data_IF_549086127454
#
_entry.id   IF_549086127454
#
_cell.length_a   1.000
_cell.length_b   1.000
_cell.length_c   1.000
_cell.angle_alpha   90.00
_cell.angle_beta   90.00
_cell.angle_gamma   90.00
#
_symmetry.space_group_name_H-M   'P 1'
#
loop_
_entity.id
_entity.type
_entity.pdbx_description
1 polymer ?
#
# COMPACT_ATOMS: atom_id res chain seq x y z
N UNK A 1 7.92 20.38 4.48
CA UNK A 1 6.51 20.35 4.92
C UNK A 1 6.21 19.25 3.64
N UNK A 2 7.37 18.12 2.77
CA UNK A 2 7.17 17.47 1.53
C UNK A 2 5.56 17.52 1.46
N UNK A 3 4.55 18.17 0.12
CA UNK A 3 3.32 18.15 0.24
C UNK A 3 3.38 16.30 0.21
N UNK A 4 2.61 15.47 0.66
CA UNK A 4 1.80 14.40 0.36
C UNK A 4 0.90 14.66 -0.44
N UNK A 5 1.61 14.85 -1.79
CA UNK A 5 0.42 15.53 -2.77
C UNK A 5 -0.22 13.88 -3.02
N UNK A 6 -1.47 14.44 -2.69
CA UNK A 6 -2.57 12.85 -3.10
C UNK A 6 -2.23 12.84 -4.22
N UNK A 7 -1.97 11.40 -5.33
CA UNK A 7 -1.29 11.22 -6.71
C UNK A 7 -2.76 11.77 -7.84
N UNK A 8 -2.21 12.66 -8.05
CA UNK A 8 -3.21 12.99 -9.45
C UNK A 8 -3.80 11.95 -10.03
N UNK A 9 -5.00 12.03 -9.49
CA UNK A 9 -5.67 10.69 -10.53
C UNK A 9 -5.90 11.21 -12.15
N UNK A 10 -4.94 10.54 -13.33
CA UNK A 10 -5.35 10.50 -14.86
C UNK A 10 -7.08 10.53 -14.85
N UNK A 11 -6.84 11.35 -16.19
CA UNK A 11 -8.44 11.21 -16.59
C UNK A 11 -8.98 9.95 -16.92
N UNK A 12 -7.83 8.89 -17.45
CA UNK A 12 -8.50 7.16 -17.20
C UNK A 12 -8.78 6.65 -15.75
N UNK A 13 -8.25 7.00 -14.68
CA UNK A 13 -8.20 6.83 -13.50
C UNK A 13 -9.60 7.24 -13.12
N UNK A 14 -10.33 8.25 -13.40
CA UNK A 14 -11.65 9.09 -13.27
C UNK A 14 -12.67 8.50 -13.70
N UNK A 15 -12.23 7.88 -15.28
CA UNK A 15 -13.57 7.51 -15.98
C UNK A 15 -13.72 6.48 -15.36
N UNK A 16 -12.72 5.30 -14.55
CA UNK A 16 -12.63 4.51 -14.33
C UNK A 16 -13.85 4.05 -12.80
N UNK A 17 -13.47 5.10 -12.14
CA UNK A 17 -13.71 5.29 -10.73
C UNK A 17 -15.04 5.49 -10.90
N UNK A 18 -15.94 5.97 -12.06
CA UNK A 18 -17.30 6.50 -12.59
C UNK A 18 -18.09 5.25 -12.78
N UNK A 19 -17.08 4.06 -13.35
CA UNK A 19 -17.80 2.55 -13.50
C UNK A 19 -18.72 2.24 -12.73
N UNK A 20 -18.53 2.60 -11.14
CA UNK A 20 -18.48 1.83 -9.89
C UNK A 20 -18.43 0.57 -9.64
N UNK A 21 -16.96 0.64 -10.14
CA UNK A 21 -16.56 -0.95 -9.85
C UNK A 21 -15.84 -0.68 -8.77
N UNK A 22 -16.33 -1.37 -8.18
CA UNK A 22 -16.20 -1.79 -6.33
C UNK A 22 -14.86 -2.47 -5.91
N UNK A 23 -14.26 -2.17 -4.78
CA UNK A 23 -13.15 -2.97 -4.30
C UNK A 23 -13.93 -4.09 -2.95
N UNK A 24 -13.47 -5.12 -3.05
CA UNK A 24 -13.57 -5.62 -1.94
C UNK A 24 -13.96 -5.47 -0.57
N UNK A 25 -15.15 -5.94 0.14
CA UNK A 25 -15.70 -5.25 1.38
C UNK A 25 -14.58 -5.09 2.32
N UNK A 26 -13.55 -6.17 2.10
CA UNK A 26 -12.43 -6.22 3.57
C UNK A 26 -11.45 -5.11 3.23
N UNK A 27 -11.22 -5.35 1.47
CA UNK A 27 -10.13 -4.08 1.18
C UNK A 27 -10.52 -3.02 1.16
N UNK A 28 -11.86 -2.42 1.15
CA UNK A 28 -12.56 -0.99 1.26
C UNK A 28 -12.21 -0.89 2.73
N UNK A 29 -12.60 -1.62 3.52
CA UNK A 29 -12.51 -0.90 5.19
C UNK A 29 -10.99 -0.91 5.28
N UNK A 30 -10.28 -2.02 5.19
CA UNK A 30 -8.57 -1.40 5.68
C UNK A 30 -8.25 -0.43 4.84
N UNK A 31 -8.47 -0.06 3.30
CA UNK A 31 -8.29 0.91 2.80
C UNK A 31 -8.54 2.58 3.68
N UNK A 32 -10.02 2.43 4.15
CA UNK A 32 -10.58 3.33 5.03
C UNK A 32 -9.99 3.65 5.96
N UNK A 33 -9.42 2.25 6.91
CA UNK A 33 -8.55 2.39 8.01
C UNK A 33 -7.56 3.10 7.80
N UNK A 34 -6.94 2.80 6.95
CA UNK A 34 -5.34 2.86 6.33
C UNK A 34 -5.57 4.79 6.04
N UNK A 35 -6.66 5.25 5.54
CA UNK A 35 -6.81 6.58 4.92
C UNK A 35 -6.70 7.55 6.16
N UNK A 36 -7.21 6.89 7.40
CA UNK A 36 -7.45 7.56 8.79
C UNK A 36 -5.97 7.48 9.90
N UNK A 37 -4.92 6.71 9.36
CA UNK A 37 -3.40 6.34 9.81
C UNK A 37 -2.50 6.97 9.23
N UNK A 38 -2.44 7.68 9.09
CA UNK A 38 -1.09 8.61 8.21
C UNK A 38 0.09 8.50 8.95
N UNK A 39 -0.02 8.45 10.49
CA UNK A 39 1.31 8.10 10.95
C UNK A 39 1.92 6.62 10.61
N UNK A 40 1.29 5.80 10.45
CA UNK A 40 1.58 4.56 9.62
C UNK A 40 2.33 4.38 8.45
N UNK A 41 2.36 5.31 7.96
CA UNK A 41 2.58 5.65 6.29
C UNK A 41 3.84 6.67 6.75
N UNK A 42 3.86 7.36 7.76
CA UNK A 42 5.33 7.94 7.99
C UNK A 42 5.92 7.37 9.00
N UNK A 43 5.64 5.97 9.81
CA UNK A 43 6.73 4.87 9.92
C UNK A 43 7.08 4.54 9.06
N UNK A 44 6.47 3.98 8.15
CA UNK A 44 7.20 3.20 6.44
C UNK A 44 8.01 3.84 5.93
N UNK A 45 7.49 5.42 5.92
CA UNK A 45 8.81 6.35 5.22
C UNK A 45 10.18 6.50 6.08
N UNK A 46 9.80 6.82 7.17
CA UNK A 46 11.55 6.71 8.01
C UNK A 46 12.08 5.26 7.49
N UNK A 47 11.37 4.26 7.68
CA UNK A 47 12.35 2.99 7.06
C UNK A 47 12.62 3.16 6.36
N UNK A 48 11.77 3.24 5.36
CA UNK A 48 12.46 3.81 3.33
C UNK A 48 13.68 4.64 3.59
N UNK A 49 13.58 5.65 3.96
CA UNK A 49 14.71 6.50 4.43
C UNK A 49 15.99 6.58 5.07
N UNK A 50 15.84 5.44 5.89
CA UNK A 50 16.39 4.89 6.41
C UNK A 50 18.15 4.54 6.21
N UNK A 51 19.23 5.60 6.58
CA UNK A 51 20.80 5.49 5.79
C UNK A 51 20.62 6.19 4.36
N UNK A 52 19.51 6.66 3.86
CA UNK A 52 20.08 7.07 2.06
C UNK A 52 20.96 8.28 2.71
N UNK A 53 21.81 8.39 1.85
CA UNK A 53 22.34 9.80 2.07
C UNK A 53 21.76 11.05 1.79
N UNK A 54 21.14 11.08 0.37
CA UNK A 54 19.66 11.94 -0.26
C UNK A 54 18.77 11.21 -0.58
N UNK A 55 17.86 11.27 0.37
CA UNK A 55 16.48 10.76 0.24
C UNK A 55 15.32 10.97 -0.74
N UNK A 56 15.67 12.62 -0.68
CA UNK A 56 15.20 13.04 -2.22
C UNK A 56 15.28 13.69 -3.34
N UNK A 57 16.16 12.70 -3.65
CA UNK A 57 17.20 12.67 -4.78
C UNK A 57 17.75 11.33 -5.64
N UNK A 58 17.12 11.17 -7.30
CA UNK A 58 17.39 9.72 -7.52
C UNK A 58 16.22 9.16 -8.33
N UNK A 59 15.76 7.74 -8.45
CA UNK A 59 15.36 7.11 -8.81
C UNK A 59 13.77 7.55 -8.33
N UNK A 60 12.31 7.51 -9.07
CA UNK A 60 10.96 7.70 -7.74
C UNK A 60 11.12 6.15 -7.64
N UNK A 61 10.95 5.67 -6.98
CA UNK A 61 11.01 4.10 -6.20
C UNK A 61 9.25 4.35 -5.58
N UNK A 62 8.88 2.70 -5.14
CA UNK A 62 7.87 2.81 -4.51
C UNK A 62 7.52 3.92 -3.48
N UNK A 63 6.01 4.75 -2.93
CA UNK A 63 6.15 5.38 -2.07
C UNK A 63 5.33 4.86 -1.16
N UNK A 64 5.45 5.51 0.20
CA UNK A 64 5.53 4.53 1.28
C UNK A 64 3.81 4.62 1.56
N UNK A 65 2.92 4.65 0.90
CA UNK A 65 1.67 3.95 0.43
C UNK A 65 1.84 2.76 0.31
N UNK A 66 2.53 2.97 -0.83
CA UNK A 66 2.44 1.70 -2.24
C UNK A 66 3.14 0.52 -1.35
N UNK A 67 3.95 1.28 -0.41
CA UNK A 67 4.50 0.24 0.27
C UNK A 67 4.06 -0.70 1.24
N UNK A 68 2.72 0.16 1.76
CA UNK A 68 2.65 0.06 3.18
C UNK A 68 1.42 -1.02 2.11
N UNK A 69 0.67 -0.32 1.85
CA UNK A 69 -0.72 -1.40 0.98
C UNK A 69 -0.60 -2.38 0.54
N UNK A 70 0.66 -2.52 -0.31
CA UNK A 70 1.15 -4.34 -1.24
C UNK A 70 1.69 -4.65 -0.47
N UNK A 71 2.29 -4.52 0.69
CA UNK A 71 2.46 -5.46 2.13
C UNK A 71 1.18 -5.92 2.63
N UNK A 72 0.58 -5.27 3.18
CA UNK A 72 -0.64 -5.54 3.53
C UNK A 72 -1.70 -6.45 2.72
N UNK A 73 -1.96 -5.76 1.32
CA UNK A 73 -2.72 -6.86 0.17
C UNK A 73 -2.02 -8.02 0.13
N UNK A 74 -0.53 -8.31 -0.02
CA UNK A 74 0.20 -9.59 0.14
C UNK A 74 -0.13 -10.78 1.16
N UNK A 75 -0.12 -10.01 2.78
CA UNK A 75 -0.71 -10.61 3.79
C UNK A 75 -1.89 -11.10 3.79
N UNK A 76 -2.90 -10.46 3.20
CA UNK A 76 -4.47 -10.65 3.76
C UNK A 76 -4.73 -11.86 2.57
N UNK A 77 -4.22 -11.72 1.00
CA UNK A 77 -4.72 -12.33 0.34
C UNK A 77 -3.23 -13.69 0.43
N UNK A 78 -2.44 -13.45 1.27
CA UNK A 78 -1.34 -14.62 1.13
C UNK A 78 -0.67 -14.56 0.11
N UNK A 79 -0.24 -14.11 -0.64
CA UNK A 79 0.35 -14.14 -2.05
C UNK A 79 1.56 -14.28 -2.33
N UNK A 80 2.72 -14.74 -3.15
CA UNK A 80 4.18 -14.13 -3.21
C UNK A 80 4.04 -13.11 -3.78
N UNK A 81 5.55 -12.68 -4.25
CA UNK A 81 5.89 -11.54 -4.49
C UNK A 81 5.31 -11.44 -6.51
N UNK A 82 5.72 -12.27 -6.77
CA UNK A 82 4.90 -12.37 -8.18
C UNK A 82 3.88 -12.19 -9.01
N UNK A 83 3.07 -13.09 -7.98
CA UNK A 83 1.19 -12.97 -7.98
C UNK A 83 1.21 -11.23 -7.48
N UNK A 84 1.90 -11.09 -6.73
CA UNK A 84 1.77 -9.38 -5.83
C UNK A 84 1.65 -8.44 -6.73
N UNK A 85 2.44 -8.86 -8.04
CA UNK A 85 2.84 -7.64 -8.78
C UNK A 85 1.84 -7.90 -10.04
N UNK A 86 1.65 -9.04 -10.08
CA UNK A 86 1.19 -9.42 -11.75
C UNK A 86 -0.50 -8.97 -11.13
N UNK A 87 -1.19 -9.32 -10.10
CA UNK A 87 -2.81 -9.29 -9.51
C UNK A 87 -2.67 -7.74 -9.65
N UNK A 88 -2.06 -7.23 -9.03
CA UNK A 88 -1.73 -5.32 -8.93
C UNK A 88 -1.60 -4.86 -10.45
N UNK A 89 -1.02 -5.34 -11.13
CA UNK A 89 -0.45 -4.55 -12.55
C UNK A 89 -2.51 -4.77 -13.57
N UNK A 90 -2.89 -6.55 -13.00
CA UNK A 90 -3.69 -6.99 -14.01
C UNK A 90 -5.36 -6.11 -13.03
N UNK A 91 -5.70 -5.84 -12.03
CA UNK A 91 -6.70 -5.93 -10.81
C UNK A 91 -6.66 -4.00 -10.79
N UNK A 92 -7.67 -3.45 -11.31
CA UNK A 92 -7.84 -1.86 -11.02
C UNK A 92 -8.18 -1.54 -9.56
N UNK A 93 -9.00 -2.95 -9.11
CA UNK A 93 -9.54 -2.11 -7.51
C UNK A 93 -8.25 -2.71 -6.85
N UNK A 94 -7.32 -3.03 -7.32
CA UNK A 94 -6.35 -3.40 -6.51
C UNK A 94 -5.16 -2.70 -6.68
N UNK A 95 -5.09 -1.78 -7.93
CA UNK A 95 -4.22 -0.57 -8.33
C UNK A 95 -4.45 0.60 -7.33
N UNK A 96 -5.61 0.24 -7.16
CA UNK A 96 -6.83 1.62 -6.28
C UNK A 96 -6.28 1.34 -4.93
N UNK A 97 -6.72 0.44 -4.97
CA UNK A 97 -6.41 0.17 -3.35
C UNK A 97 -4.50 0.23 -2.54
N UNK A 98 -3.96 -0.04 -3.91
CA UNK A 98 -2.11 -0.25 -3.47
C UNK A 98 -1.46 1.45 -4.17
N UNK A 99 -2.38 2.26 -4.44
CA UNK A 99 -1.81 3.37 -4.70
C UNK A 99 -0.92 4.10 -5.97
N UNK A 100 -1.36 2.45 -6.97
CA UNK A 100 -0.58 2.55 -8.07
C UNK A 100 -1.38 3.49 -9.50
N UNK A 101 -2.81 3.32 -9.35
CA UNK A 101 -3.63 3.65 -10.18
C UNK A 101 -2.86 3.35 -11.61
N UNK A 102 -3.26 4.21 -12.62
CA UNK A 102 -2.60 3.83 -13.61
C UNK A 102 -0.83 4.06 -13.67
N UNK A 103 -0.48 4.20 -12.51
CA UNK A 103 1.02 4.24 -12.97
C UNK A 103 2.00 2.31 -13.13
N UNK A 104 2.82 2.88 -14.03
CA UNK A 104 3.99 1.18 -13.70
C UNK A 104 3.30 0.55 -12.98
N UNK A 105 3.57 -0.77 -12.14
CA UNK A 105 3.45 -1.28 -11.13
C UNK A 105 4.91 -1.92 -11.62
N UNK A 106 6.06 -1.89 -10.78
CA UNK A 106 7.36 -2.22 -10.43
C UNK A 106 7.36 -3.81 -10.22
N UNK A 107 8.80 -4.19 -11.17
CA UNK A 107 8.84 -6.05 -10.66
C UNK A 107 8.87 -6.22 -9.13
N UNK A 108 8.71 -7.90 -8.33
CA UNK A 108 8.82 -8.25 -7.48
C UNK A 108 10.10 -7.85 -6.98
N UNK A 109 11.13 -7.51 -7.51
CA UNK A 109 12.75 -7.04 -6.83
C UNK A 109 12.58 -5.66 -6.46
N UNK A 110 11.90 -5.07 -6.70
CA UNK A 110 11.11 -3.73 -6.22
C UNK A 110 10.60 -3.89 -4.76
N UNK A 111 9.63 -4.65 -4.93
CA UNK A 111 8.70 -5.05 -3.73
C UNK A 111 9.01 -5.67 -2.26
N UNK A 112 10.36 -6.45 -2.82
CA UNK A 112 11.03 -7.33 -2.01
C UNK A 112 11.93 -6.89 -1.20
N UNK A 113 12.93 -5.69 -2.32
CA UNK A 113 13.81 -4.40 -1.20
C UNK A 113 13.68 -3.60 -0.42
N UNK A 114 12.16 -3.30 -0.55
CA UNK A 114 11.38 -2.44 0.19
C UNK A 114 10.91 -3.00 1.29
N UNK A 115 9.58 -3.96 1.12
CA UNK A 115 9.88 -5.07 2.33
C UNK A 115 11.01 -5.24 3.07
N UNK A 116 11.81 -5.74 2.72
CA UNK A 116 13.11 -5.85 3.20
C UNK A 116 13.77 -4.16 4.36
N UNK A 117 13.67 -3.81 3.99
CA UNK A 117 13.76 -2.22 4.76
C UNK A 117 13.10 -1.69 6.23
N UNK A 118 12.01 -2.26 5.87
CA UNK A 118 11.31 -2.22 7.62
C UNK A 118 11.48 -3.04 8.45
N UNK A 119 11.01 -1.96 9.49
CA UNK A 119 11.78 -2.69 11.00
C UNK A 119 10.74 -3.61 11.52
N UNK A 120 11.54 -4.38 12.05
CA UNK A 120 10.54 -5.01 13.31
C UNK A 120 9.24 -4.52 14.05
N UNK A 121 9.92 -3.47 14.33
CA UNK A 121 9.14 -2.30 14.92
C UNK A 121 7.86 -2.04 14.60
N UNK A 122 8.05 -1.32 12.92
CA UNK A 122 6.92 -1.16 11.73
C UNK A 122 6.23 -1.97 11.47
N UNK A 123 6.69 -3.46 11.01
CA UNK A 123 5.88 -4.56 10.95
C UNK A 123 5.10 -5.09 11.84
N UNK A 124 5.68 -5.05 13.42
CA UNK A 124 4.84 -4.94 14.35
C UNK A 124 3.35 -4.33 14.50
N UNK A 125 3.46 -2.85 14.21
CA UNK A 125 2.43 -1.93 13.88
C UNK A 125 1.27 -2.69 13.39
N UNK A 126 2.26 -2.26 12.05
CA UNK A 126 0.95 -2.53 10.74
C UNK A 126 0.56 -3.71 11.50
N UNK A 127 1.15 -5.01 12.12
CA UNK A 127 -0.07 -6.60 11.98
C UNK A 127 -0.47 -5.76 13.33
N UNK A 128 -0.88 -5.48 14.21
CA UNK A 128 -1.31 -5.00 15.45
C UNK A 128 -2.96 -4.07 14.85
N UNK A 129 -2.20 -2.94 14.00
CA UNK A 129 -3.41 -2.41 13.25
C UNK A 129 -4.07 -3.62 12.72
N UNK A 130 -4.08 -3.85 11.42
CA UNK A 130 -4.54 -4.66 10.71
C UNK A 130 -5.34 -5.93 11.30
N UNK A 131 -4.70 -6.58 12.58
CA UNK A 131 -5.96 -7.12 13.27
C UNK A 131 -6.28 -6.32 14.05
N UNK A 132 -6.02 -5.43 14.65
CA UNK A 132 -7.49 -4.27 15.06
C UNK A 132 -8.30 -4.34 14.33
N UNK A 133 -8.21 -3.97 13.27
CA UNK A 133 -9.04 -3.39 12.10
C UNK A 133 -10.21 -4.61 11.76
N UNK A 134 -9.43 -6.07 12.11
CA UNK A 134 -9.74 -6.58 11.61
C UNK A 134 -10.82 -7.06 12.38
N UNK A 135 -10.79 -7.54 14.25
CA UNK A 135 -11.82 -7.37 15.68
C UNK A 135 -12.83 -6.49 15.26
N UNK A 136 -12.50 -4.89 15.00
CA UNK A 136 -13.79 -4.23 15.08
C UNK A 136 -14.50 -4.17 13.89
N UNK A 137 -14.19 -4.76 12.70
CA UNK A 137 -14.75 -5.64 11.89
C UNK A 137 -15.65 -6.40 11.48
N UNK A 138 -15.69 -7.21 13.10
CA UNK A 138 -16.36 -8.30 13.09
C UNK A 138 -15.90 -9.45 12.66
N UNK A 139 -14.83 -9.52 11.74
CA UNK A 139 -14.30 -10.09 11.09
C UNK A 139 -13.70 -11.65 11.47
N UNK A 140 -13.42 -11.60 13.09
CA UNK A 140 -12.66 -12.67 14.09
C UNK A 140 -13.62 -12.63 14.93
N UNK A 141 -14.38 -13.07 15.71
CA UNK A 141 -14.43 -13.90 17.12
C UNK A 141 -13.24 -14.64 17.26
N UNK A 142 -12.28 -14.43 18.28
CA UNK A 142 -10.96 -14.38 18.01
C UNK A 142 -11.03 -16.23 19.25
#
# INVERSE_FOLDING_TARGET
MPRTAKPQISFADWELLQQGILLEPVLQTISDFLDDHEEMIEAVRRDLERGLKNPRTGRNGLTPQQVLRSLILKRVKNWDFRELCERIADGYTLRQFTDFYCQPVPKHGAFNRAFNRLTPKTLQAVNELVVQAAVDLGLEDG
#
